data_IF_061827254759
#
_entry.id   IF_061827254759
#
_cell.length_a   1.000
_cell.length_b   1.000
_cell.length_c   1.000
_cell.angle_alpha   90.00
_cell.angle_beta   90.00
_cell.angle_gamma   90.00
#
_symmetry.space_group_name_H-M   'P 1'
#
loop_
_entity.id
_entity.type
_entity.pdbx_description
1 polymer ?
#
# COMPACT_ATOMS: atom_id res chain seq x y z
N UNK A 1 -24.44 -50.53 -6.75
CA UNK A 1 -24.14 -49.15 -5.78
C UNK A 1 -22.59 -48.87 -5.61
N UNK A 2 -21.97 -48.26 -6.72
CA UNK A 2 -20.53 -48.29 -6.93
C UNK A 2 -20.71 -46.91 -6.24
N UNK A 3 -19.55 -46.16 -5.06
CA UNK A 3 -19.40 -44.85 -4.50
C UNK A 3 -18.14 -44.47 -4.83
N UNK A 4 -18.00 -44.07 -6.05
CA UNK A 4 -16.88 -42.97 -6.36
C UNK A 4 -16.38 -41.76 -5.50
N UNK A 5 -15.75 -42.17 -4.55
CA UNK A 5 -14.63 -41.37 -3.78
C UNK A 5 -14.13 -40.56 -5.09
N UNK A 6 -14.29 -39.36 -5.20
CA UNK A 6 -13.38 -38.25 -6.14
C UNK A 6 -12.61 -37.53 -4.95
N UNK A 7 -11.35 -38.19 -4.69
CA UNK A 7 -10.63 -37.29 -4.30
C UNK A 7 -10.41 -36.31 -4.93
N UNK A 8 -10.33 -35.28 -4.46
CA UNK A 8 -10.62 -33.57 -4.67
C UNK A 8 -8.66 -33.89 -4.18
N UNK A 9 -7.92 -33.39 -5.02
CA UNK A 9 -6.43 -33.02 -5.32
C UNK A 9 -6.49 -31.68 -5.14
N UNK A 10 -6.39 -31.63 -3.93
CA UNK A 10 -6.58 -29.50 -3.61
C UNK A 10 -4.09 -29.49 -4.11
N UNK A 11 -4.29 -28.79 -5.34
CA UNK A 11 -3.19 -28.36 -5.48
C UNK A 11 -2.74 -27.24 -5.14
N UNK A 12 -2.33 -26.88 -3.95
CA UNK A 12 -1.39 -25.85 -3.27
C UNK A 12 -0.67 -25.11 -4.01
N UNK A 13 -1.23 -23.86 -5.02
CA UNK A 13 -0.48 -23.06 -5.71
C UNK A 13 0.21 -22.33 -5.15
N UNK A 14 1.68 -22.72 -4.72
CA UNK A 14 2.86 -22.00 -4.30
C UNK A 14 3.26 -20.87 -4.95
N UNK A 15 2.42 -19.93 -4.20
CA UNK A 15 2.73 -18.50 -4.76
C UNK A 15 4.14 -17.58 -4.20
N UNK A 16 5.03 -17.78 -4.95
CA UNK A 16 6.17 -17.58 -5.29
C UNK A 16 6.35 -15.49 -5.38
N UNK A 17 6.82 -15.17 -4.82
CA UNK A 17 7.04 -13.74 -4.32
C UNK A 17 8.54 -13.18 -5.14
N UNK A 18 8.96 -12.54 -5.92
CA UNK A 18 9.97 -11.92 -6.75
C UNK A 18 10.66 -10.59 -6.10
N UNK A 19 11.49 -11.04 -5.37
CA UNK A 19 12.12 -10.26 -4.96
C UNK A 19 13.48 -9.44 -5.49
N UNK A 20 13.95 -7.93 -5.92
CA UNK A 20 14.72 -7.43 -6.25
C UNK A 20 15.27 -6.60 -5.43
N UNK A 21 16.88 -7.33 -4.73
CA UNK A 21 18.01 -6.40 -3.89
C UNK A 21 18.72 -5.77 -4.48
N UNK A 22 18.74 -4.33 -4.35
CA UNK A 22 19.73 -3.59 -4.85
C UNK A 22 20.92 -3.16 -4.04
N UNK A 23 21.96 -3.48 -4.02
CA UNK A 23 22.52 -3.34 -2.56
C UNK A 23 24.29 -3.45 -2.38
N UNK A 24 25.07 -2.65 -2.93
CA UNK A 24 26.73 -2.45 -2.60
C UNK A 24 27.43 -3.49 -1.80
N UNK A 25 26.94 -3.85 -0.69
CA UNK A 25 27.22 -4.21 0.24
C UNK A 25 27.51 -5.92 0.10
N UNK A 26 28.27 -6.84 -0.19
CA UNK A 26 27.65 -7.99 -0.50
C UNK A 26 27.40 -8.94 0.87
N UNK A 27 28.10 -8.60 2.17
CA UNK A 27 27.69 -9.14 3.48
C UNK A 27 26.06 -9.03 3.61
N UNK A 28 25.52 -7.54 3.22
CA UNK A 28 23.84 -7.25 3.61
C UNK A 28 23.49 -8.27 2.49
N UNK A 29 23.79 -8.11 1.08
CA UNK A 29 23.36 -9.01 0.50
C UNK A 29 23.19 -10.72 0.37
N UNK A 30 24.33 -11.25 0.84
CA UNK A 30 24.46 -12.66 1.24
C UNK A 30 23.39 -12.74 2.35
N UNK A 31 23.51 -12.20 3.64
CA UNK A 31 22.65 -12.22 5.13
C UNK A 31 20.94 -12.27 4.70
N UNK A 32 20.47 -11.28 3.37
CA UNK A 32 19.25 -11.32 3.00
C UNK A 32 18.72 -12.19 2.16
N UNK A 33 19.39 -12.89 1.62
CA UNK A 33 19.31 -13.78 0.81
C UNK A 33 19.15 -15.11 1.73
N UNK A 34 20.21 -15.32 2.39
CA UNK A 34 20.24 -16.81 3.13
C UNK A 34 18.74 -16.47 4.19
N UNK A 35 18.53 -15.74 4.26
CA UNK A 35 17.27 -15.48 5.65
C UNK A 35 16.13 -15.91 4.66
N UNK A 36 15.87 -14.72 3.60
CA UNK A 36 14.56 -15.07 2.64
C UNK A 36 14.34 -16.28 2.45
N UNK A 37 15.52 -17.13 2.07
CA UNK A 37 15.61 -18.54 1.57
C UNK A 37 14.95 -19.37 2.93
N UNK A 38 15.48 -19.38 3.75
CA UNK A 38 15.09 -20.41 4.97
C UNK A 38 13.84 -19.71 5.61
N UNK A 39 13.44 -18.13 5.79
CA UNK A 39 12.29 -18.63 6.53
C UNK A 39 11.30 -18.21 5.86
N UNK A 40 11.71 -18.03 4.13
CA UNK A 40 10.70 -17.90 3.52
C UNK A 40 10.07 -18.94 2.72
N UNK A 41 10.46 -20.47 3.04
CA UNK A 41 10.16 -21.51 2.95
C UNK A 41 10.35 -21.45 0.93
N UNK A 42 11.31 -20.74 0.57
CA UNK A 42 11.74 -20.70 -0.96
C UNK A 42 10.08 -19.94 -1.74
N UNK A 43 9.34 -19.60 -0.69
CA UNK A 43 8.27 -18.62 -1.27
C UNK A 43 8.55 -17.10 -1.63
N UNK A 44 9.85 -16.77 -1.45
CA UNK A 44 10.09 -14.85 -1.52
C UNK A 44 11.50 -15.32 -2.12
N UNK A 45 11.85 -15.67 -3.61
CA UNK A 45 13.27 -15.43 -4.26
C UNK A 45 13.79 -14.04 -4.25
N UNK A 46 15.53 -14.10 -3.91
CA UNK A 46 15.32 -12.63 -3.66
C UNK A 46 16.69 -12.74 -5.08
N UNK A 47 16.66 -11.83 -6.15
CA UNK A 47 18.21 -11.73 -6.89
C UNK A 47 18.03 -10.28 -6.28
N UNK A 48 19.63 -9.91 -6.79
CA UNK A 48 20.59 -8.97 -6.11
C UNK A 48 21.04 -8.34 -7.27
N UNK A 49 21.16 -7.14 -7.13
CA UNK A 49 22.45 -6.04 -8.12
C UNK A 49 23.00 -5.57 -6.99
N UNK A 50 25.05 -5.30 -7.07
CA UNK A 50 25.68 -4.79 -6.38
C UNK A 50 25.52 -3.29 -6.87
N UNK A 51 24.61 -2.59 -7.85
CA UNK A 51 24.60 -1.23 -7.92
C UNK A 51 23.69 -0.88 -8.76
N UNK A 52 23.29 0.57 -9.25
CA UNK A 52 21.93 1.11 -8.94
C UNK A 52 21.53 0.52 -10.68
N UNK A 53 22.66 0.96 -11.89
CA UNK A 53 22.41 0.40 -13.19
C UNK A 53 22.04 -0.57 -13.55
N UNK A 54 22.79 -1.82 -12.85
CA UNK A 54 22.40 -2.85 -12.64
C UNK A 54 20.76 -3.19 -12.17
N UNK A 55 20.17 -2.38 -10.85
CA UNK A 55 19.24 -2.72 -10.53
C UNK A 55 18.75 -2.11 -11.09
N UNK A 56 18.30 -0.84 -11.83
CA UNK A 56 17.39 -0.59 -12.47
C UNK A 56 17.37 -1.65 -14.24
N UNK A 57 18.42 -1.90 -14.46
CA UNK A 57 18.04 -3.12 -15.79
C UNK A 57 17.39 -4.18 -15.40
N UNK A 58 17.59 -4.72 -14.16
CA UNK A 58 16.87 -6.05 -13.65
C UNK A 58 15.54 -5.57 -13.55
N UNK A 59 15.27 -4.90 -12.80
CA UNK A 59 13.78 -4.00 -12.59
C UNK A 59 12.79 -3.93 -14.06
N UNK A 60 13.19 -3.33 -15.23
CA UNK A 60 13.19 -3.33 -16.31
C UNK A 60 12.65 -4.30 -17.30
N UNK A 61 13.81 -5.58 -17.06
CA UNK A 61 13.97 -6.65 -17.82
C UNK A 61 13.00 -7.63 -17.39
N UNK A 62 12.45 -7.34 -15.76
CA UNK A 62 12.01 -9.03 -15.20
C UNK A 62 10.73 -8.31 -14.24
N UNK A 63 9.47 -9.00 -13.94
CA UNK A 63 8.22 -8.42 -13.23
C UNK A 63 9.21 -9.35 -11.83
N UNK A 64 9.11 -7.94 -10.88
CA UNK A 64 9.29 -8.27 -9.40
C UNK A 64 7.94 -8.03 -8.37
N UNK A 65 7.88 -8.75 -7.90
CA UNK A 65 6.73 -7.87 -6.81
C UNK A 65 6.66 -7.22 -5.58
N UNK A 66 8.35 -6.60 -5.36
CA UNK A 66 9.19 -5.70 -4.67
C UNK A 66 10.48 -5.60 -4.95
N UNK A 67 10.66 -3.79 -4.61
CA UNK A 67 11.88 -3.85 -4.74
C UNK A 67 12.39 -3.14 -3.04
N UNK A 68 13.41 -3.76 -3.23
CA UNK A 68 14.52 -3.31 -2.26
C UNK A 68 15.81 -2.66 -2.33
N UNK A 69 16.15 -1.17 -2.18
CA UNK A 69 16.96 -0.25 -2.93
C UNK A 69 17.50 0.30 -1.64
N UNK A 70 18.65 0.33 -1.60
CA UNK A 70 19.89 0.93 -0.41
C UNK A 70 20.05 2.20 -1.47
N UNK A 71 19.59 3.76 -0.80
CA UNK A 71 19.60 4.97 -1.27
C UNK A 71 21.42 4.97 -1.95
N UNK A 72 22.09 4.83 -0.92
CA UNK A 72 24.06 5.23 -1.08
C UNK A 72 24.50 3.88 -2.50
N UNK A 73 23.73 3.81 -3.47
CA UNK A 73 24.45 2.64 -3.90
C UNK A 73 25.57 3.55 -5.39
N UNK A 74 26.45 2.69 -5.87
CA UNK A 74 27.57 2.91 -6.74
C UNK A 74 26.73 3.83 -8.16
N UNK A 75 27.08 4.54 -8.90
CA UNK A 75 26.65 4.44 -10.00
C UNK A 75 25.80 5.29 -10.73
N UNK A 76 24.38 4.84 -9.72
CA UNK A 76 23.00 5.38 -9.48
C UNK A 76 22.56 5.24 -8.28
N UNK A 77 22.17 6.19 -7.56
CA UNK A 77 21.25 5.96 -6.07
C UNK A 77 20.18 5.22 -6.08
N UNK A 78 19.37 5.50 -4.81
CA UNK A 78 18.39 4.41 -5.17
C UNK A 78 17.04 5.43 -4.80
N UNK A 79 17.36 6.86 -4.94
CA UNK A 79 16.61 7.40 -5.25
C UNK A 79 15.75 8.24 -6.59
N UNK A 80 16.88 7.74 -7.51
CA UNK A 80 16.73 8.12 -8.95
C UNK A 80 16.26 6.92 -9.32
N UNK A 81 17.21 5.08 -9.28
CA UNK A 81 16.09 4.48 -9.50
C UNK A 81 14.53 3.99 -9.53
N UNK A 82 13.86 4.94 -7.81
CA UNK A 82 12.78 4.44 -7.67
C UNK A 82 12.27 5.92 -8.30
N UNK A 83 12.50 6.79 -9.02
CA UNK A 83 12.08 7.69 -9.76
C UNK A 83 12.17 7.32 -11.36
N UNK A 84 12.85 6.41 -11.59
CA UNK A 84 12.87 6.00 -13.41
C UNK A 84 11.88 4.56 -13.17
N UNK A 85 11.73 3.57 -11.86
CA UNK A 85 10.70 2.73 -12.03
C UNK A 85 9.49 3.36 -12.03
N UNK A 86 8.76 4.13 -11.23
CA UNK A 86 7.67 5.21 -11.03
C UNK A 86 7.34 5.25 -12.32
N UNK A 87 7.71 5.84 -13.77
CA UNK A 87 7.43 6.19 -15.05
C UNK A 87 6.69 4.91 -15.42
N UNK A 88 6.85 3.59 -14.85
CA UNK A 88 6.46 2.54 -15.98
C UNK A 88 5.53 1.51 -15.01
N UNK A 89 5.88 1.57 -13.66
CA UNK A 89 5.37 1.03 -12.80
C UNK A 89 5.07 0.93 -11.48
N UNK A 90 4.13 0.54 -10.57
CA UNK A 90 3.83 0.92 -8.95
C UNK A 90 4.33 -0.41 -8.33
N UNK A 91 5.24 -1.07 -8.60
CA UNK A 91 5.77 -2.27 -7.62
C UNK A 91 5.81 -1.77 -6.06
N UNK A 92 5.72 -2.14 -5.12
CA UNK A 92 6.25 -1.63 -4.14
C UNK A 92 8.01 -1.45 -4.33
N UNK A 93 8.33 -0.14 -3.40
CA UNK A 93 9.75 -0.10 -2.92
C UNK A 93 9.76 0.34 -2.03
N UNK A 94 10.91 -0.61 -1.15
CA UNK A 94 11.26 -0.22 0.33
C UNK A 94 12.88 0.53 0.01
N UNK A 95 12.91 1.53 0.23
CA UNK A 95 14.46 1.82 1.23
C UNK A 95 14.72 1.02 2.13
N UNK A 96 15.91 0.70 1.66
CA UNK A 96 17.23 0.35 2.73
C UNK A 96 18.04 1.43 2.95
N UNK A 97 18.56 2.16 4.25
CA UNK A 97 19.46 3.34 4.22
C UNK A 97 20.29 3.33 5.32
N UNK A 98 21.03 4.51 5.12
CA UNK A 98 22.10 4.61 6.31
C UNK A 98 21.26 6.40 6.69
N UNK A 99 20.64 6.81 6.08
CA UNK A 99 20.31 7.95 6.29
C UNK A 99 18.97 8.21 6.88
N UNK A 100 19.59 9.21 7.79
CA UNK A 100 18.11 9.40 9.57
C UNK A 100 17.65 10.76 9.39
N UNK A 101 17.85 11.45 8.32
CA UNK A 101 17.49 12.70 8.38
C UNK A 101 16.25 13.00 7.86
N UNK A 102 15.59 13.18 8.83
CA UNK A 102 13.67 14.10 8.41
C UNK A 102 13.56 13.94 6.90
N UNK A 103 14.87 15.13 5.73
CA UNK A 103 14.76 15.73 4.79
C UNK A 103 14.69 14.45 3.95
N UNK A 104 16.05 13.47 3.79
CA UNK A 104 15.94 12.39 3.30
C UNK A 104 14.80 11.39 3.22
N UNK A 105 13.96 11.15 4.24
CA UNK A 105 12.69 10.46 4.81
C UNK A 105 11.40 11.06 3.56
N UNK A 106 11.15 12.40 4.24
CA UNK A 106 10.33 13.02 3.01
C UNK A 106 10.56 13.00 1.60
N UNK A 107 11.77 13.42 1.18
CA UNK A 107 12.14 13.01 -0.44
C UNK A 107 11.54 11.41 -1.02
N UNK A 108 12.05 10.73 -0.53
CA UNK A 108 12.18 9.38 -0.55
C UNK A 108 10.27 8.81 -0.97
N UNK A 109 9.01 9.74 0.14
CA UNK A 109 7.95 9.62 0.39
C UNK A 109 7.28 10.34 -1.11
N UNK A 110 7.47 11.24 -1.06
CA UNK A 110 7.49 12.45 -2.34
C UNK A 110 7.86 11.43 -3.57
N UNK A 111 8.85 10.83 -4.12
CA UNK A 111 9.19 10.18 -5.43
C UNK A 111 8.43 8.72 -4.95
N UNK A 112 7.18 8.50 -4.20
CA UNK A 112 7.13 7.41 -4.25
C UNK A 112 6.85 6.12 -3.71
N UNK A 113 8.39 6.33 -2.35
CA UNK A 113 8.37 4.61 -1.74
C UNK A 113 7.38 4.31 -0.82
N UNK A 114 7.50 3.23 -0.83
CA UNK A 114 5.94 2.63 0.18
C UNK A 114 6.41 2.35 1.62
N UNK A 115 8.06 2.11 2.33
CA UNK A 115 8.12 2.25 3.24
C UNK A 115 9.98 2.12 3.55
N UNK A 116 10.51 2.21 4.32
CA UNK A 116 11.82 2.08 4.49
C UNK A 116 12.05 1.74 6.04
N UNK A 117 13.58 1.13 6.15
CA UNK A 117 14.62 0.56 7.14
C UNK A 117 15.66 0.76 6.92
N UNK A 118 15.84 1.16 8.35
CA UNK A 118 17.09 1.91 8.37
C UNK A 118 18.40 1.24 9.08
N UNK A 119 19.14 1.39 8.57
CA UNK A 119 20.43 0.38 8.92
C UNK A 119 21.52 0.86 9.87
N UNK A 120 21.53 -0.01 11.23
CA UNK A 120 21.34 -1.37 11.04
C UNK A 120 20.37 -1.77 11.49
N UNK A 121 19.63 -3.05 10.85
CA UNK A 121 18.34 -3.48 10.55
C UNK A 121 18.56 -5.18 11.14
N UNK A 122 17.53 -5.41 12.06
CA UNK A 122 16.78 -6.90 12.23
C UNK A 122 16.17 -7.98 11.05
N UNK A 123 16.99 -8.92 10.41
CA UNK A 123 16.58 -9.35 9.42
C UNK A 123 15.11 -9.80 9.54
N UNK A 124 14.47 -10.05 10.70
CA UNK A 124 12.88 -10.66 10.86
C UNK A 124 12.09 -9.18 10.47
N UNK A 125 12.50 -7.99 11.14
CA UNK A 125 11.90 -7.06 10.69
C UNK A 125 11.70 -6.66 9.41
N UNK A 126 13.15 -6.66 8.76
CA UNK A 126 12.88 -6.63 6.98
C UNK A 126 11.96 -7.57 6.75
N UNK A 127 11.96 -9.01 6.95
CA UNK A 127 11.38 -9.96 6.48
C UNK A 127 9.87 -9.45 6.14
N UNK A 128 9.32 -9.64 7.77
CA UNK A 128 8.14 -8.99 7.66
C UNK A 128 7.54 -7.63 7.30
N UNK A 129 8.16 -6.62 7.26
CA UNK A 129 7.84 -5.68 6.30
C UNK A 129 7.64 -5.66 5.03
N UNK A 130 8.37 -6.69 4.22
CA UNK A 130 8.63 -7.07 3.18
C UNK A 130 7.15 -8.01 2.68
N UNK A 131 6.69 -9.09 3.68
CA UNK A 131 5.40 -9.25 3.47
C UNK A 131 3.98 -8.74 3.62
N UNK A 132 4.24 -7.68 4.51
CA UNK A 132 3.29 -6.62 4.77
C UNK A 132 3.32 -5.86 3.51
N UNK A 133 3.88 -5.37 2.55
CA UNK A 133 4.15 -4.68 1.66
C UNK A 133 3.62 -5.51 0.76
N UNK A 134 3.93 -6.79 0.18
CA UNK A 134 3.34 -7.52 -0.82
C UNK A 134 2.06 -7.79 -0.65
N UNK A 135 1.79 -8.54 0.63
CA UNK A 135 0.34 -8.89 0.37
C UNK A 135 -1.12 -7.42 0.63
N UNK A 136 0.08 -6.01 0.79
CA UNK A 136 -0.80 -4.75 0.87
C UNK A 136 -0.73 -5.02 -0.73
N UNK A 137 -0.33 -4.78 -1.74
CA UNK A 137 0.20 -4.20 -2.99
C UNK A 137 -0.67 -5.60 -3.95
N UNK A 138 -0.87 -6.80 -3.46
CA UNK A 138 -1.92 -7.71 -4.21
C UNK A 138 -3.16 -7.81 -4.04
N UNK A 139 -3.07 -7.05 -2.69
CA UNK A 139 -4.55 -6.93 -2.23
C UNK A 139 -4.94 -8.14 -1.10
N UNK A 140 -4.25 -9.14 -0.68
CA UNK A 140 -3.99 -10.26 0.24
C UNK A 140 -4.23 -10.01 1.56
N UNK A 141 -3.84 -8.92 1.71
CA UNK A 141 -4.73 -8.04 2.99
C UNK A 141 -5.94 -8.01 3.03
N UNK A 142 -6.69 -9.26 3.34
CA UNK A 142 -7.71 -8.50 4.29
C UNK A 142 -7.73 -7.13 4.75
N UNK A 143 -8.07 -6.24 3.68
CA UNK A 143 -8.67 -4.96 4.73
C UNK A 143 -10.11 -5.31 4.69
N UNK A 144 -10.52 -5.92 5.55
CA UNK A 144 -11.45 -6.36 6.37
C UNK A 144 -12.32 -5.26 5.83
N UNK A 145 -13.35 -6.04 4.73
CA UNK A 145 -14.84 -5.18 4.59
C UNK A 145 -15.59 -3.88 5.50
N UNK A 146 -14.58 -2.73 5.14
CA UNK A 146 -15.11 -1.57 6.17
C UNK A 146 -16.67 -1.05 6.09
N UNK A 147 -16.80 -1.72 7.64
CA UNK A 147 -18.36 -1.36 7.97
C UNK A 147 -19.12 -0.24 8.91
N UNK A 148 -20.28 -0.13 8.45
CA UNK A 148 -21.14 0.97 9.10
C UNK A 148 -22.61 0.61 9.13
N UNK A 149 -23.49 -0.22 10.10
CA UNK A 149 -24.61 -0.62 9.90
C UNK A 149 -24.44 -1.50 8.90
N UNK A 150 -25.48 -0.94 8.07
CA UNK A 150 -26.01 -1.92 6.67
C UNK A 150 -25.04 -1.24 5.22
N UNK A 151 -24.02 -0.34 5.96
CA UNK A 151 -22.96 0.26 4.70
C UNK A 151 -22.16 -0.78 4.53
N UNK A 152 -21.14 -1.09 3.75
CA UNK A 152 -19.88 -1.78 3.44
C UNK A 152 -19.50 -1.20 2.08
N UNK A 153 -17.70 -1.32 2.12
CA UNK A 153 -17.13 -1.09 1.81
C UNK A 153 -15.76 -1.80 1.27
N UNK A 154 -15.74 -2.76 0.42
CA UNK A 154 -14.30 -3.47 0.10
C UNK A 154 -13.49 -3.27 -0.42
N UNK A 155 -11.85 -2.52 -0.01
CA UNK A 155 -11.03 -2.02 -0.05
C UNK A 155 -10.16 -2.82 -1.09
N UNK A 156 -10.75 -4.15 -1.11
CA UNK A 156 -9.90 -4.80 -2.34
C UNK A 156 -10.31 -5.04 -4.28
N UNK A 157 -11.81 -4.83 -4.23
CA UNK A 157 -12.49 -4.88 -5.54
C UNK A 157 -13.30 -3.43 -5.43
N UNK A 158 -12.83 -2.27 -4.47
CA UNK A 158 -13.50 -0.68 -4.48
C UNK A 158 -15.09 -1.25 -4.57
N UNK A 159 -15.58 -2.40 -4.34
CA UNK A 159 -17.15 -2.18 -4.22
C UNK A 159 -17.87 -1.42 -3.16
N UNK A 160 -18.65 -0.75 -3.13
CA UNK A 160 -19.27 -0.22 -2.19
C UNK A 160 -20.69 -0.37 -1.91
N UNK A 161 -21.11 -1.23 -0.62
CA UNK A 161 -22.85 -1.65 -0.73
C UNK A 161 -24.06 -0.93 0.18
N UNK A 162 -24.38 -0.24 0.10
CA UNK A 162 -25.35 0.78 1.07
C UNK A 162 -27.09 -0.08 0.93
N UNK A 163 -27.47 -0.89 2.07
CA UNK A 163 -28.82 -1.46 2.13
C UNK A 163 -29.07 -2.68 0.82
N UNK A 164 -27.97 -3.30 0.83
CA UNK A 164 -27.94 -4.42 -0.10
C UNK A 164 -27.72 -3.70 -1.42
N UNK A 165 -27.66 -2.82 -1.83
CA UNK A 165 -27.75 -2.29 -3.33
C UNK A 165 -25.75 -2.19 -3.58
N UNK A 166 -25.88 -1.82 -4.92
CA UNK A 166 -24.43 -1.68 -4.92
C UNK A 166 -24.50 -0.07 -5.25
N UNK A 167 -23.65 0.72 -5.02
CA UNK A 167 -23.24 2.15 -4.87
C UNK A 167 -22.37 2.67 -5.77
N UNK A 168 -22.50 3.25 -6.87
CA UNK A 168 -21.36 4.08 -7.84
C UNK A 168 -20.60 5.26 -7.35
N UNK A 169 -19.94 5.05 -6.88
CA UNK A 169 -18.80 6.90 -6.34
C UNK A 169 -17.89 7.15 -7.07
N UNK A 170 -17.80 8.32 -7.46
CA UNK A 170 -16.53 9.08 -7.76
C UNK A 170 -15.25 9.08 -6.73
N UNK A 171 -13.99 8.77 -7.77
CA UNK A 171 -13.10 8.35 -7.06
C UNK A 171 -13.03 9.45 -5.40
N UNK A 172 -13.35 10.79 -5.91
CA UNK A 172 -13.09 11.12 -4.29
C UNK A 172 -14.38 10.68 -3.26
N UNK A 173 -15.12 10.99 -3.46
CA UNK A 173 -16.35 10.16 -2.32
C UNK A 173 -16.17 8.72 -2.31
N UNK A 174 -15.46 7.67 -3.00
CA UNK A 174 -14.86 6.75 -2.59
C UNK A 174 -13.69 6.48 -1.69
N UNK A 175 -12.74 7.64 -1.97
CA UNK A 175 -11.93 8.01 -0.71
C UNK A 175 -11.96 8.60 0.76
N UNK A 176 -13.25 9.62 0.51
CA UNK A 176 -13.54 10.13 1.44
C UNK A 176 -14.55 9.10 2.18
N UNK A 177 -15.01 8.41 1.64
CA UNK A 177 -15.82 7.33 2.35
C UNK A 177 -14.93 6.46 2.86
N UNK A 178 -13.79 5.46 2.81
CA UNK A 178 -12.74 4.89 2.94
C UNK A 178 -12.05 5.67 4.33
N UNK A 179 -11.53 6.84 3.99
CA UNK A 179 -11.11 7.46 5.16
C UNK A 179 -11.95 7.72 6.52
N UNK A 180 -13.00 7.65 5.85
CA UNK A 180 -13.90 8.18 7.08
C UNK A 180 -14.35 6.75 7.96
N UNK A 181 -14.37 5.62 7.07
CA UNK A 181 -15.00 4.24 7.56
C UNK A 181 -13.22 3.58 8.02
N UNK A 182 -12.47 4.17 7.85
CA UNK A 182 -11.16 3.48 8.43
C UNK A 182 -11.05 4.59 9.53
N UNK A 183 -10.90 5.79 9.58
CA UNK A 183 -11.33 6.53 10.96
C UNK A 183 -13.00 6.39 11.96
N UNK A 184 -13.71 5.19 12.13
CA UNK A 184 -15.02 4.98 12.41
C UNK A 184 -14.61 5.63 14.11
N UNK A 185 -16.52 6.78 14.06
CA UNK A 185 -16.20 7.13 15.61
C UNK A 185 -15.14 8.32 15.88
N UNK A 186 -13.85 8.84 14.87
CA UNK A 186 -13.71 9.71 14.81
C UNK A 186 -13.99 10.68 13.91
N UNK A 187 -13.55 12.24 14.98
CA UNK A 187 -14.39 13.16 13.53
C UNK A 187 -12.75 13.82 13.39
N UNK A 188 -12.97 13.90 12.56
CA UNK A 188 -11.62 14.48 11.12
C UNK A 188 -11.56 15.55 10.38
N UNK A 189 -11.16 16.36 10.74
CA UNK A 189 -11.32 17.72 10.50
C UNK A 189 -11.48 17.84 8.84
N UNK A 190 -12.08 19.37 8.67
CA UNK A 190 -12.05 19.41 6.94
C UNK A 190 -10.31 19.37 6.71
N UNK A 191 -9.38 20.39 6.80
CA UNK A 191 -8.23 20.36 6.52
C UNK A 191 -7.83 19.08 6.54
N UNK A 192 -7.72 18.38 7.52
CA UNK A 192 -6.72 16.90 7.59
C UNK A 192 -7.49 15.95 6.22
N UNK A 193 -8.94 15.92 6.27
CA UNK A 193 -9.61 15.41 5.01
C UNK A 193 -9.13 15.95 3.24
N UNK A 194 -9.24 17.37 3.43
CA UNK A 194 -8.34 18.05 2.38
C UNK A 194 -6.89 17.32 2.24
N UNK A 195 -5.76 17.61 2.82
CA UNK A 195 -4.61 17.33 3.27
C UNK A 195 -4.72 16.04 2.87
N UNK A 196 -5.15 15.01 2.84
CA UNK A 196 -5.06 13.24 2.97
C UNK A 196 -5.50 13.11 1.41
N UNK A 197 -6.81 14.11 0.49
CA UNK A 197 -6.96 13.46 -0.40
C UNK A 197 -6.89 14.50 -1.58
N UNK A 198 -6.65 15.02 -1.10
CA UNK A 198 -5.72 16.45 -2.35
C UNK A 198 -4.01 16.96 -2.31
N UNK A 199 -3.82 17.17 -1.09
CA UNK A 199 -2.19 16.83 -0.74
C UNK A 199 -1.73 18.32 0.04
N UNK A 200 -1.03 18.20 0.50
CA UNK A 200 -0.94 19.74 1.62
C UNK A 200 -0.79 21.26 1.29
N UNK A 201 -0.25 21.03 0.33
CA UNK A 201 -0.06 22.20 -0.87
C UNK A 201 -1.37 22.30 -2.10
N UNK A 202 -2.68 21.35 -1.75
CA UNK A 202 -3.55 22.18 -2.46
C UNK A 202 -4.06 22.77 -1.74
N UNK A 203 -4.13 24.22 -2.58
CA UNK A 203 -5.20 25.56 -2.31
C UNK A 203 -6.77 25.24 -2.70
N UNK A 204 -7.10 23.88 -2.71
CA UNK A 204 -8.60 23.12 -2.60
C UNK A 204 -9.06 23.92 -1.69
N UNK A 205 -10.35 25.06 -1.74
CA UNK A 205 -11.41 25.33 -0.92
C UNK A 205 -12.06 23.92 -0.56
N UNK A 206 -12.27 24.57 0.73
CA UNK A 206 -13.20 23.80 2.00
C UNK A 206 -14.78 23.49 1.06
N UNK A 207 -15.25 24.06 0.31
CA UNK A 207 -16.41 23.89 0.17
C UNK A 207 -16.21 23.33 -1.20
N UNK A 208 -15.34 22.38 -2.19
CA UNK A 208 -15.34 21.60 -2.45
C UNK A 208 -15.47 19.91 -1.84
N UNK A 209 -14.56 19.95 -0.35
CA UNK A 209 -14.97 19.13 0.22
C UNK A 209 -16.65 18.94 0.90
N UNK A 210 -17.24 19.84 0.92
CA UNK A 210 -18.25 20.03 1.18
C UNK A 210 -19.25 19.57 0.19
N UNK A 211 -19.46 19.35 -1.07
CA UNK A 211 -19.74 19.32 -2.11
C UNK A 211 -19.67 18.09 -2.20
N UNK A 212 -18.03 17.22 -2.05
CA UNK A 212 -18.29 15.67 -2.11
C UNK A 212 -18.84 14.80 -0.79
N UNK A 213 -19.02 15.58 0.02
CA UNK A 213 -19.69 15.02 1.21
C UNK A 213 -21.46 15.01 0.99
N UNK A 214 -22.04 15.94 0.02
CA UNK A 214 -23.40 16.21 -0.28
C UNK A 214 -23.40 15.04 -0.95
N UNK A 215 -22.81 14.87 -2.05
CA UNK A 215 -23.13 14.08 -3.52
C UNK A 215 -22.83 12.91 -2.63
N UNK A 216 -21.82 12.08 -1.73
CA UNK A 216 -21.98 11.16 -1.30
C UNK A 216 -22.98 10.47 -0.07
N UNK A 217 -23.07 11.48 0.84
CA UNK A 217 -24.15 11.08 1.08
C UNK A 217 -25.92 11.03 0.31
N UNK A 218 -25.60 11.82 -1.02
CA UNK A 218 -26.81 11.16 -1.72
C UNK A 218 -27.21 10.32 -2.51
N UNK A 219 -25.64 9.83 -2.65
CA UNK A 219 -25.43 8.56 -3.12
C UNK A 219 -25.84 7.49 -1.89
N UNK A 220 -25.40 7.72 -0.75
CA UNK A 220 -25.96 6.52 0.42
C UNK A 220 -26.97 6.22 0.82
N UNK A 221 -27.97 7.52 -0.15
CA UNK A 221 -29.41 7.11 0.64
C UNK A 221 -29.92 7.03 2.18
N UNK A 222 -30.20 5.92 2.47
CA UNK A 222 -30.76 5.93 4.19
C UNK A 222 -29.52 5.95 4.80
N UNK A 223 -28.61 4.93 4.74
CA UNK A 223 -26.71 5.40 4.78
C UNK A 223 -26.37 7.02 5.17
N UNK A 224 -27.12 7.62 4.62
CA UNK A 224 -26.54 8.83 4.48
C UNK A 224 -26.08 9.90 6.05
N UNK A 225 -27.50 9.00 6.60
CA UNK A 225 -27.54 9.66 8.21
C UNK A 225 -26.02 9.07 9.07
N UNK A 226 -24.98 8.47 8.65
CA UNK A 226 -24.21 7.42 9.39
C UNK A 226 -23.07 8.77 9.07
N UNK A 227 -22.92 9.29 8.02
CA UNK A 227 -21.67 10.21 8.12
C UNK A 227 -22.39 11.68 8.67
N UNK A 228 -22.43 12.30 9.80
CA UNK A 228 -22.35 13.13 10.36
C UNK A 228 -21.82 14.34 10.16
N UNK A 229 -22.10 15.73 10.12
CA UNK A 229 -21.42 16.85 10.21
C UNK A 229 -21.11 17.04 11.99
N UNK A 230 -19.87 17.69 11.96
CA UNK A 230 -18.97 18.17 13.48
C UNK A 230 -19.60 19.83 13.26
N UNK A 231 -20.40 20.33 13.82
CA UNK A 231 -19.98 22.03 13.51
C UNK A 231 -19.00 22.71 14.16
N UNK A 232 -18.13 23.59 13.09
CA UNK A 232 -16.79 23.56 13.91
C UNK A 232 -15.64 22.85 13.59
N UNK A 233 -15.88 21.88 13.41
CA UNK A 233 -14.57 20.25 13.38
C UNK A 233 -14.56 19.60 12.73
N UNK A 234 -15.66 19.11 11.53
CA UNK A 234 -15.60 18.48 10.31
C UNK A 234 -16.46 17.86 9.92
N UNK A 235 -16.15 16.16 9.97
CA UNK A 235 -16.79 14.60 9.83
C UNK A 235 -16.87 13.92 10.46
N UNK A 236 -17.71 12.90 10.45
CA UNK A 236 -17.14 11.91 11.08
C UNK A 236 -18.22 10.84 10.77
N UNK A 237 -18.10 9.34 10.90
CA UNK A 237 -18.64 8.26 10.83
C UNK A 237 -19.29 7.84 12.09
N UNK A 238 -20.54 7.23 11.93
CA UNK A 238 -20.72 6.64 12.82
C UNK A 238 -22.24 6.05 13.07
N UNK A 239 -22.09 4.68 13.77
CA UNK A 239 -23.92 3.62 13.66
C UNK A 239 -24.63 5.14 14.84
#
# INVERSE_FOLDING_TARGET
>A
TQNTNKKVTLYMVITMYKILLVEDDKNIREMVVEYFSKKGKGNFPVSVAANGEIGLQMAYENPYDLLLLDVNLPKMDGFSICKEVRRYSDVPIMFITARVNEEDVLNGYALGCDDYIIKPFALPVLFEKVKALIKRSKGLVRSSVLTAGTLTLNPNNGIVISDGDEVDLTAKEYKILKFLLENKNIVISRTKLIDKLWGYDSNVDIRVLDTHIKNLRKALKDNSKLIKTVIGRGYKIEE
#
